data_IF_712093042225
#
_entry.id   IF_712093042225
#
_cell.length_a   1.000
_cell.length_b   1.000
_cell.length_c   1.000
_cell.angle_alpha   90.00
_cell.angle_beta   90.00
_cell.angle_gamma   90.00
#
_symmetry.space_group_name_H-M   'P 1'
#
loop_
_entity.id
_entity.type
_entity.pdbx_description
1 polymer ?
#
# COMPACT_ATOMS: atom_id res chain seq x y z
N UNK A 1 -10.66 -23.99 -18.50
CA UNK A 1 -10.73 -22.21 -18.71
C UNK A 1 -11.67 -21.47 -18.57
N UNK A 2 -12.72 -22.32 -17.84
CA UNK A 2 -14.51 -21.45 -18.01
C UNK A 2 -14.88 -20.87 -16.96
N UNK A 3 -13.73 -20.57 -15.39
CA UNK A 3 -14.04 -19.89 -14.57
C UNK A 3 -13.11 -18.65 -14.65
N UNK A 4 -12.60 -18.31 -15.07
CA UNK A 4 -11.62 -16.87 -15.05
C UNK A 4 -12.37 -16.12 -16.09
N UNK A 5 -13.30 -16.65 -16.86
CA UNK A 5 -14.13 -15.50 -17.82
C UNK A 5 -15.50 -14.95 -17.24
N UNK A 6 -16.15 -15.62 -15.98
CA UNK A 6 -17.14 -15.11 -15.52
C UNK A 6 -17.12 -13.97 -15.04
N UNK A 7 -18.26 -12.38 -15.19
CA UNK A 7 -18.30 -11.60 -14.30
C UNK A 7 -17.86 -12.08 -13.16
N UNK A 8 -16.85 -11.06 -12.25
CA UNK A 8 -17.06 -10.84 -11.26
C UNK A 8 -18.19 -10.26 -10.33
N UNK A 9 -18.73 -10.65 -9.47
CA UNK A 9 -20.09 -9.85 -9.09
C UNK A 9 -19.67 -8.62 -8.71
N UNK A 10 -20.79 -7.50 -8.79
CA UNK A 10 -20.61 -5.71 -7.75
C UNK A 10 -20.20 -6.05 -6.88
N UNK A 11 -21.23 -7.06 -5.90
CA UNK A 11 -20.72 -7.00 -4.51
C UNK A 11 -18.96 -7.68 -3.96
N UNK A 12 -18.50 -7.96 -4.89
CA UNK A 12 -17.08 -8.54 -4.39
C UNK A 12 -16.13 -7.26 -4.99
N UNK A 13 -16.30 -6.36 -5.38
CA UNK A 13 -15.72 -5.30 -6.15
C UNK A 13 -16.15 -4.18 -5.20
N UNK A 14 -17.59 -4.01 -4.79
CA UNK A 14 -17.77 -3.22 -3.26
C UNK A 14 -17.66 -3.52 -2.46
N UNK A 15 -17.13 -4.53 -2.09
CA UNK A 15 -16.32 -5.64 -0.57
C UNK A 15 -14.97 -5.43 -0.99
N UNK A 16 -14.27 -5.10 -1.81
CA UNK A 16 -12.88 -4.49 -1.88
C UNK A 16 -12.57 -3.12 -1.72
N UNK A 17 -13.46 -2.71 -2.45
CA UNK A 17 -13.66 -1.09 -2.30
C UNK A 17 -13.93 -1.17 -0.74
N UNK A 18 -14.70 -1.19 0.02
CA UNK A 18 -14.86 -1.00 1.52
C UNK A 18 -13.83 -1.26 2.52
N UNK A 19 -13.28 -2.85 2.24
CA UNK A 19 -12.52 -3.30 3.35
C UNK A 19 -10.73 -2.34 3.09
N UNK A 20 -10.60 -1.96 1.67
CA UNK A 20 -9.60 -0.94 1.83
C UNK A 20 -9.75 0.18 2.30
N UNK A 21 -11.44 0.83 2.54
CA UNK A 21 -11.34 2.24 2.95
C UNK A 21 -11.36 1.61 4.33
N UNK A 22 -11.47 0.64 4.67
CA UNK A 22 -11.36 0.61 6.39
C UNK A 22 -9.74 -0.09 6.81
N UNK A 23 -9.29 -0.80 5.77
CA UNK A 23 -7.88 -1.28 6.19
C UNK A 23 -7.28 -0.19 6.33
N UNK A 24 -6.81 0.70 5.28
CA UNK A 24 -6.08 2.12 5.33
C UNK A 24 -6.07 2.86 6.82
N UNK A 25 -7.22 3.44 7.38
CA UNK A 25 -7.00 4.05 8.39
C UNK A 25 -6.94 3.23 9.37
N UNK A 26 -7.11 2.11 9.50
CA UNK A 26 -6.30 1.51 10.99
C UNK A 26 -5.37 1.14 10.71
N UNK A 27 -4.55 0.67 9.62
CA UNK A 27 -3.61 1.06 9.25
C UNK A 27 -2.22 1.98 9.45
N UNK A 28 -2.84 3.29 9.31
CA UNK A 28 -2.40 4.41 9.10
C UNK A 28 -2.20 5.27 10.84
N UNK A 29 -3.29 4.80 11.37
CA UNK A 29 -3.52 5.28 12.75
C UNK A 29 -3.61 4.67 14.13
N UNK A 30 -4.53 3.46 13.91
CA UNK A 30 -4.73 2.54 14.95
C UNK A 30 -3.62 1.42 15.19
N UNK A 31 -3.13 0.90 14.06
CA UNK A 31 -1.82 -0.10 13.77
C UNK A 31 -1.01 0.06 15.10
N UNK A 32 -0.25 0.96 15.37
CA UNK A 32 0.55 1.79 15.81
C UNK A 32 0.33 1.51 17.22
N UNK A 33 -0.85 1.92 17.47
CA UNK A 33 -1.36 2.64 18.97
C UNK A 33 -0.16 3.58 19.67
N UNK A 34 0.00 4.71 18.88
CA UNK A 34 0.57 5.86 19.46
C UNK A 34 -0.10 6.78 20.03
N UNK A 35 -1.36 6.65 20.00
CA UNK A 35 -2.49 7.72 20.67
C UNK A 35 -3.44 7.21 21.66
N UNK A 36 -4.02 7.87 22.51
CA UNK A 36 -4.73 7.36 23.80
C UNK A 36 -6.22 6.78 23.48
N UNK A 37 -6.40 7.03 21.85
CA UNK A 37 -7.92 6.82 21.29
C UNK A 37 -7.54 4.80 21.31
N UNK A 38 -6.80 4.73 21.25
CA UNK A 38 -6.84 2.87 21.01
C UNK A 38 -7.38 2.19 22.35
N UNK A 39 -7.48 3.16 23.34
CA UNK A 39 -7.98 2.58 24.72
C UNK A 39 -9.93 2.73 25.17
N UNK A 40 -10.19 3.98 23.68
CA UNK A 40 -11.45 4.02 23.31
C UNK A 40 -12.13 3.57 22.04
N UNK A 41 -12.74 2.20 22.59
CA UNK A 41 -12.85 1.69 20.68
C UNK A 41 -13.92 2.47 20.17
N UNK A 42 -15.28 2.86 20.73
CA UNK A 42 -16.36 3.57 20.42
C UNK A 42 -15.73 5.05 19.49
N UNK A 43 -14.64 5.47 20.27
CA UNK A 43 -13.98 6.89 19.45
C UNK A 43 -13.04 6.24 18.27
N UNK A 44 -12.38 4.90 18.70
CA UNK A 44 -11.89 4.62 17.25
C UNK A 44 -12.97 4.23 16.30
N UNK A 45 -14.30 3.96 16.27
CA UNK A 45 -15.13 3.52 15.45
C UNK A 45 -15.79 5.12 14.69
N UNK A 46 -15.67 5.98 15.46
CA UNK A 46 -16.22 7.11 15.05
C UNK A 46 -15.47 8.17 14.28
N UNK A 47 -14.11 7.86 14.74
CA UNK A 47 -12.57 8.60 14.05
C UNK A 47 -12.43 7.62 12.69
N UNK A 48 -12.87 6.49 12.35
CA UNK A 48 -13.16 6.42 10.88
C UNK A 48 -14.09 6.53 10.01
N UNK A 49 -14.63 7.74 10.78
CA UNK A 49 -15.88 8.60 9.91
C UNK A 49 -15.15 9.91 9.07
N UNK A 50 -14.15 9.93 10.07
CA UNK A 50 -13.08 11.22 9.87
C UNK A 50 -11.79 10.36 8.56
N UNK A 51 -11.10 9.54 9.51
CA UNK A 51 -9.98 9.07 9.11
C UNK A 51 -10.66 7.64 7.58
N UNK A 52 -11.85 7.75 7.37
CA UNK A 52 -11.99 6.43 6.46
C UNK A 52 -11.83 7.63 4.90
N UNK A 53 -12.43 8.75 5.11
CA UNK A 53 -12.10 9.56 4.30
C UNK A 53 -10.73 10.15 3.61
N UNK A 54 -10.14 9.97 4.75
CA UNK A 54 -8.83 10.91 4.46
C UNK A 54 -7.66 9.81 3.94
N UNK A 55 -7.87 8.72 4.70
CA UNK A 55 -6.82 7.44 4.58
C UNK A 55 -7.36 6.42 3.69
N UNK A 56 -8.53 6.12 3.51
CA UNK A 56 -9.29 5.02 2.68
C UNK A 56 -9.60 5.58 1.47
N UNK A 57 -10.41 6.86 0.92
CA UNK A 57 -10.57 7.12 0.28
C UNK A 57 -9.68 7.43 -0.70
N UNK A 58 -8.96 7.74 -0.65
CA UNK A 58 -7.15 8.17 -1.10
C UNK A 58 -6.34 6.78 -1.25
N UNK A 59 -6.58 5.74 -0.65
CA UNK A 59 -5.70 4.45 -0.83
C UNK A 59 -6.64 4.04 -2.21
N UNK A 60 -8.22 4.23 -2.12
CA UNK A 60 -8.76 2.97 -3.34
C UNK A 60 -8.87 4.02 -3.89
N UNK A 61 -8.48 5.50 -4.54
CA UNK A 61 -8.38 6.38 -5.79
C UNK A 61 -7.18 6.04 -6.37
N UNK A 62 -5.86 6.11 -5.26
CA UNK A 62 -3.87 5.90 -6.10
C UNK A 62 -4.60 4.57 -6.82
N UNK A 63 -5.01 3.37 -6.06
CA UNK A 63 -4.95 1.76 -6.69
C UNK A 63 -5.91 2.13 -8.06
N UNK A 64 -6.99 2.82 -7.93
CA UNK A 64 -7.95 2.98 -8.83
C UNK A 64 -8.06 3.38 -9.64
N UNK A 65 -7.35 4.57 -9.76
CA UNK A 65 -6.12 5.60 -10.51
C UNK A 65 -5.02 4.82 -11.93
N UNK A 66 -4.55 4.06 -10.57
CA UNK A 66 -3.27 3.16 -11.38
C UNK A 66 -4.09 2.01 -12.53
N UNK A 67 -4.80 1.30 -11.71
CA UNK A 67 -5.85 0.13 -12.72
C UNK A 67 -6.49 0.72 -13.87
N UNK A 68 -6.96 1.45 -14.03
CA UNK A 68 -7.73 2.06 -14.76
C UNK A 68 -6.78 2.72 -16.46
N UNK A 69 -5.42 3.16 -15.87
CA UNK A 69 -4.64 3.76 -16.91
C UNK A 69 -3.23 2.50 -17.18
N UNK A 70 -4.25 1.77 -16.83
CA UNK A 70 -3.38 -0.31 -17.27
C UNK A 70 -1.92 -0.05 -16.51
N UNK A 71 -1.84 0.59 -15.41
CA UNK A 71 -0.30 0.65 -14.75
C UNK A 71 -0.49 0.42 -13.57
N UNK A 72 0.71 -0.45 -12.75
CA UNK A 72 0.68 -1.08 -11.74
C UNK A 72 1.95 -0.06 -10.66
N UNK A 73 2.12 -1.28 -9.73
CA UNK A 73 2.53 -0.63 -8.59
C UNK A 73 4.03 0.31 -8.53
N UNK A 74 4.43 0.55 -9.43
CA UNK A 74 5.67 1.88 -9.78
C UNK A 74 4.52 3.12 -9.67
N UNK A 75 3.62 2.99 -10.50
CA UNK A 75 2.45 4.62 -10.51
C UNK A 75 1.70 4.60 -8.88
N UNK A 76 1.78 3.11 -8.45
CA UNK A 76 0.70 3.55 -6.89
C UNK A 76 1.43 3.81 -6.03
N UNK A 77 3.05 3.75 -6.06
CA UNK A 77 4.11 3.92 -5.16
C UNK A 77 4.14 5.75 -5.17
N UNK A 78 4.47 6.30 -6.27
CA UNK A 78 4.48 7.35 -6.51
C UNK A 78 3.74 8.14 -6.00
N UNK A 79 1.79 7.83 -6.53
CA UNK A 79 1.15 8.30 -6.46
C UNK A 79 0.82 8.18 -4.81
N UNK A 80 1.40 7.22 -3.86
CA UNK A 80 1.40 7.49 -2.82
C UNK A 80 2.21 8.37 -2.29
N UNK A 81 3.46 8.28 -2.95
CA UNK A 81 4.15 9.74 -2.24
C UNK A 81 3.78 11.06 -1.88
N UNK A 82 3.23 11.27 -3.31
CA UNK A 82 2.19 12.89 -3.77
C UNK A 82 1.35 13.02 -3.00
N UNK A 83 0.15 11.87 -2.37
CA UNK A 83 -0.56 11.86 -1.32
C UNK A 83 -0.17 11.89 -0.17
N UNK A 84 0.83 11.53 0.28
CA UNK A 84 1.75 11.54 1.57
C UNK A 84 2.39 13.16 1.83
N UNK A 85 2.67 13.08 0.29
CA UNK A 85 3.10 15.17 0.62
C UNK A 85 2.01 15.66 1.14
N UNK A 86 1.11 15.86 -0.02
CA UNK A 86 -0.10 16.68 0.11
C UNK A 86 -0.47 16.44 1.81
N UNK A 87 -0.70 15.47 2.45
CA UNK A 87 -1.26 15.21 3.83
C UNK A 87 -0.56 15.83 4.35
N UNK A 88 0.93 15.07 4.93
CA UNK A 88 1.42 15.92 5.58
C UNK A 88 2.12 17.09 5.71
N UNK A 89 2.36 17.85 4.46
CA UNK A 89 2.51 19.28 4.14
C UNK A 89 1.38 20.06 3.73
N UNK A 90 0.08 19.58 2.98
CA UNK A 90 -0.73 20.98 2.88
C UNK A 90 -1.73 20.47 4.37
N UNK A 91 -2.29 19.09 4.10
CA UNK A 91 -3.61 18.74 4.81
C UNK A 91 -3.14 18.95 6.32
N UNK A 92 -2.63 18.35 7.19
CA UNK A 92 -2.22 18.27 8.80
C UNK A 92 -1.29 19.25 8.92
N UNK A 93 -0.32 19.46 7.71
CA UNK A 93 1.20 20.63 8.06
C UNK A 93 1.94 20.22 9.08
N UNK A 94 1.86 18.99 9.66
CA UNK A 94 2.84 18.48 10.05
C UNK A 94 4.60 18.53 9.93
N UNK A 95 4.78 18.77 8.65
CA UNK A 95 5.91 19.13 7.73
C UNK A 95 6.89 20.31 8.50
N UNK A 96 6.06 20.97 8.64
CA UNK A 96 5.82 22.50 8.98
C UNK A 96 5.62 23.47 10.55
N UNK A 97 4.46 22.46 11.13
CA UNK A 97 4.24 22.63 12.52
C UNK A 97 5.00 22.44 13.41
N UNK A 98 5.59 23.22 13.77
CA UNK A 98 6.77 23.05 15.22
C UNK A 98 6.08 22.53 16.51
N UNK A 99 4.94 22.48 16.40
CA UNK A 99 3.96 22.75 17.76
C UNK A 99 2.90 21.40 17.47
N UNK A 100 2.91 20.40 15.98
CA UNK A 100 2.27 19.66 15.86
C UNK A 100 1.68 18.53 16.57
N UNK A 101 2.83 18.36 18.08
CA UNK A 101 2.27 17.38 18.77
C UNK A 101 3.14 18.18 20.39
N UNK A 102 2.05 18.65 21.02
CA UNK A 102 2.75 18.87 22.20
C UNK A 102 3.34 17.89 23.10
N UNK A 103 4.29 17.40 23.01
CA UNK A 103 5.30 16.84 23.93
C UNK A 103 6.54 17.21 23.96
N UNK A 104 7.80 16.59 24.49
CA UNK A 104 8.77 17.27 24.60
C UNK A 104 9.47 16.09 23.87
N UNK A 105 9.21 15.05 23.52
CA UNK A 105 9.88 13.92 22.88
C UNK A 105 9.33 14.57 21.17
N UNK A 106 8.53 15.28 20.77
CA UNK A 106 8.54 15.75 19.38
C UNK A 106 9.84 16.61 19.03
N UNK A 107 10.54 17.63 19.56
CA UNK A 107 11.26 18.33 19.12
C UNK A 107 12.72 17.56 19.50
N UNK A 108 13.10 16.52 20.26
CA UNK A 108 13.92 15.92 20.40
C UNK A 108 13.84 15.00 19.62
N UNK A 109 13.14 14.27 18.61
CA UNK A 109 13.10 14.23 17.16
C UNK A 109 13.42 14.77 16.09
N UNK A 110 12.66 16.10 16.01
CA UNK A 110 12.46 16.64 15.13
C UNK A 110 13.66 17.59 15.15
N UNK A 111 14.49 18.15 15.50
CA UNK A 111 15.22 19.76 15.85
C UNK A 111 16.57 18.80 15.33
N UNK A 112 17.06 17.27 15.71
CA UNK A 112 18.86 16.55 15.32
C UNK A 112 18.56 16.61 14.17
N UNK A 113 17.80 16.94 12.94
CA UNK A 113 17.68 17.18 11.67
C UNK A 113 17.30 18.43 11.18
N UNK A 114 16.62 18.97 11.45
CA UNK A 114 16.19 20.26 11.11
C UNK A 114 17.19 21.16 10.23
N UNK A 115 16.29 21.58 9.19
CA UNK A 115 17.24 22.22 7.95
C UNK A 115 16.64 23.54 7.89
N UNK A 116 17.29 24.69 8.48
CA UNK A 116 16.78 26.41 9.07
C UNK A 116 15.94 26.71 7.60
N UNK A 117 17.01 26.43 6.40
CA UNK A 117 16.60 27.12 5.52
C UNK A 117 15.01 26.40 4.54
N UNK A 118 14.69 24.75 4.76
CA UNK A 118 13.51 24.74 4.25
C UNK A 118 12.79 24.92 5.16
N UNK A 119 12.94 24.97 6.60
CA UNK A 119 11.59 24.86 7.68
C UNK A 119 11.69 23.65 7.95
N UNK A 120 11.89 22.83 7.83
CA UNK A 120 11.82 21.33 8.30
C UNK A 120 12.49 20.86 8.94
N UNK A 121 12.20 19.61 9.49
CA UNK A 121 12.94 18.09 10.00
C UNK A 121 13.00 16.98 8.99
N UNK A 122 13.92 16.95 8.01
CA UNK A 122 14.83 15.39 7.10
C UNK A 122 14.26 14.50 7.64
N UNK A 123 14.23 14.14 9.08
CA UNK A 123 13.68 13.23 9.38
C UNK A 123 12.19 12.57 9.23
N UNK A 124 11.69 14.34 10.05
CA UNK A 124 10.27 13.98 10.13
C UNK A 124 9.33 13.86 8.32
N UNK A 125 10.39 14.82 7.34
CA UNK A 125 9.81 14.09 6.02
C UNK A 125 9.66 13.16 5.62
N UNK A 126 11.30 12.26 5.68
CA UNK A 126 11.33 11.20 5.74
C UNK A 126 10.32 10.00 6.24
N UNK A 127 9.99 10.50 7.67
CA UNK A 127 8.89 9.53 8.45
C UNK A 127 7.58 9.77 8.08
N UNK A 128 6.51 11.03 8.08
CA UNK A 128 5.55 10.93 7.78
C UNK A 128 5.20 10.67 6.28
N UNK A 129 6.22 11.15 5.18
CA UNK A 129 5.88 10.20 3.90
C UNK A 129 5.93 9.26 3.69
N UNK A 130 7.14 8.72 4.29
CA UNK A 130 7.50 7.07 4.32
C UNK A 130 6.37 6.33 5.13
N UNK A 131 5.75 6.73 5.98
CA UNK A 131 4.29 6.04 6.79
C UNK A 131 3.28 6.15 6.23
N UNK A 132 2.80 7.04 5.41
CA UNK A 132 2.27 7.29 4.25
C UNK A 132 2.03 6.55 3.28
N UNK A 133 3.19 6.49 2.51
CA UNK A 133 3.27 5.73 1.72
C UNK A 133 3.30 3.85 1.85
N UNK A 134 3.79 3.55 3.41
CA UNK A 134 3.97 2.04 3.81
C UNK A 134 2.74 1.66 4.22
N UNK A 135 2.10 2.85 5.12
CA UNK A 135 1.54 1.88 6.60
C UNK A 135 -0.11 2.46 5.57
N UNK A 136 0.31 4.20 5.09
CA UNK A 136 -1.29 4.04 4.98
C UNK A 136 -1.86 3.67 3.87
N UNK A 137 -1.36 3.39 2.99
CA UNK A 137 -1.62 3.19 1.20
C UNK A 137 -1.16 1.48 0.69
N UNK A 138 0.41 1.89 0.14
CA UNK A 138 0.92 0.59 -0.32
C UNK A 138 0.53 -0.48 0.18
N UNK A 139 0.85 -1.20 1.65
CA UNK A 139 0.90 -2.21 2.43
C UNK A 139 -1.10 -2.67 2.32
N UNK A 140 -1.97 -1.92 2.78
CA UNK A 140 -2.95 -2.32 2.99
C UNK A 140 -4.29 -2.55 1.23
N UNK A 141 -3.08 -1.49 0.36
CA UNK A 141 -3.71 -1.83 -1.07
C UNK A 141 -3.10 -3.48 -1.17
N UNK A 142 -1.99 -4.01 -1.15
CA UNK A 142 -1.84 -4.98 -1.44
C UNK A 142 -1.71 -6.55 -0.53
N UNK A 143 -2.49 -5.69 0.33
CA UNK A 143 -3.20 -7.15 1.50
C UNK A 143 -4.52 -7.27 0.72
N UNK A 144 -5.34 -6.37 0.83
CA UNK A 144 -6.90 -6.30 -0.14
C UNK A 144 -6.97 -6.92 -1.44
N UNK A 145 -5.88 -6.79 -2.15
CA UNK A 145 -5.66 -6.83 -3.88
C UNK A 145 -5.06 -8.70 -3.57
N UNK A 146 -4.70 -8.75 -2.72
CA UNK A 146 -4.18 -10.39 -2.16
C UNK A 146 -5.57 -11.37 -1.51
N UNK A 147 -6.59 -10.18 -0.84
CA UNK A 147 -8.06 -11.10 -0.85
C UNK A 147 -8.61 -11.61 -1.67
N UNK A 148 -8.66 -10.80 -3.14
CA UNK A 148 -9.52 -10.38 -4.18
C UNK A 148 -8.50 -10.86 -5.22
N UNK A 149 -7.97 -11.88 -5.70
CA UNK A 149 -6.77 -12.02 -6.96
C UNK A 149 -7.50 -12.23 -7.89
N UNK A 150 -8.65 -12.33 -8.65
CA UNK A 150 -9.55 -12.06 -9.81
C UNK A 150 -9.78 -10.50 -9.54
N UNK A 151 -9.45 -9.81 -9.11
CA UNK A 151 -9.44 -8.43 -9.43
C UNK A 151 -8.82 -7.40 -8.71
N UNK A 152 -7.45 -8.25 -8.65
CA UNK A 152 -6.20 -7.27 -7.99
C UNK A 152 -6.08 -6.38 -9.45
N UNK A 153 -5.77 -6.81 -10.42
CA UNK A 153 -5.59 -5.93 -11.47
C UNK A 153 -6.80 -5.39 -12.34
N UNK A 154 -7.69 -5.56 -11.83
CA UNK A 154 -9.03 -4.56 -12.45
C UNK A 154 -9.56 -3.30 -11.85
N UNK A 155 -10.23 -2.55 -12.47
CA UNK A 155 -10.43 -1.59 -11.54
C UNK A 155 -11.96 -2.10 -10.91
N UNK A 156 -12.10 -1.23 -9.61
CA UNK A 156 -13.36 -1.96 -8.98
C UNK A 156 -14.50 -1.27 -8.69
N UNK A 157 -14.22 0.61 -9.16
CA UNK A 157 -15.16 1.29 -8.89
C UNK A 157 -15.84 1.43 -10.83
N UNK A 158 -16.91 2.55 -10.26
CA UNK A 158 -17.46 3.33 -12.36
C UNK A 158 -17.21 4.43 -11.64
N UNK A 159 -17.80 5.46 -12.45
CA UNK A 159 -17.44 7.17 -12.42
C UNK A 159 -18.38 7.33 -11.39
N UNK A 160 -19.50 6.76 -10.62
CA UNK A 160 -20.07 7.29 -9.31
C UNK A 160 -19.11 7.21 -8.29
N UNK A 161 -18.47 5.97 -8.13
CA UNK A 161 -18.04 5.22 -7.07
C UNK A 161 -16.54 5.82 -7.23
N UNK A 162 -15.49 7.05 -8.24
CA UNK A 162 -14.95 7.60 -7.84
C UNK A 162 -14.98 8.64 -7.92
N UNK A 163 -16.34 9.58 -8.03
CA UNK A 163 -17.20 10.79 -7.36
C UNK A 163 -17.24 11.03 -6.19
N UNK A 164 -17.71 9.67 -5.57
CA UNK A 164 -18.28 9.60 -4.41
C UNK A 164 -16.60 9.66 -3.13
N UNK A 165 -15.64 8.51 -3.99
CA UNK A 165 -14.85 8.31 -3.45
C UNK A 165 -13.50 9.91 -3.60
N UNK A 166 -13.79 10.90 -4.33
CA UNK A 166 -12.89 12.27 -4.60
C UNK A 166 -13.54 13.01 -3.44
N UNK A 167 -14.79 12.80 -3.37
CA UNK A 167 -15.65 14.18 -2.55
C UNK A 167 -15.69 13.62 -1.03
N UNK A 168 -15.23 12.34 -0.58
CA UNK A 168 -15.27 11.72 0.88
C UNK A 168 -13.64 12.02 1.29
N UNK A 169 -12.15 11.88 -0.17
CA UNK A 169 -11.42 12.66 0.58
C UNK A 169 -11.56 14.25 0.53
N UNK A 170 -12.20 14.85 -0.46
CA UNK A 170 -12.05 16.19 -0.26
C UNK A 170 -12.67 16.54 1.12
N UNK A 171 -13.79 16.00 1.68
CA UNK A 171 -14.13 16.49 2.83
C UNK A 171 -12.90 16.20 4.00
N UNK A 172 -12.67 15.28 4.33
CA UNK A 172 -11.93 14.61 5.17
C UNK A 172 -10.54 15.35 4.80
N UNK A 173 -9.91 16.02 4.05
CA UNK A 173 -8.99 16.55 4.03
C UNK A 173 -9.68 18.23 4.44
N UNK A 174 -10.14 18.65 4.08
CA UNK A 174 -10.89 19.99 4.77
C UNK A 174 -11.29 19.75 6.30
N UNK A 175 -11.92 18.39 6.34
CA UNK A 175 -11.55 18.78 8.25
C UNK A 175 -10.46 18.71 8.98
N UNK A 176 -9.96 17.54 8.65
CA UNK A 176 -8.58 17.97 9.01
C UNK A 176 -7.41 19.31 8.86
N UNK A 177 -7.55 19.81 7.28
CA UNK A 177 -7.10 21.35 7.42
C UNK A 177 -7.62 21.92 8.48
N UNK A 178 -8.90 22.11 8.37
CA UNK A 178 -9.39 23.23 9.20
C UNK A 178 -8.68 22.87 10.86
N UNK A 179 -8.87 21.84 11.17
CA UNK A 179 -8.61 21.39 12.66
C UNK A 179 -7.22 22.40 12.69
N UNK A 180 -6.30 21.59 12.13
CA UNK A 180 -4.50 21.86 11.71
C UNK A 180 -4.08 23.04 11.60
N UNK A 181 -5.10 24.08 11.18
CA UNK A 181 -4.98 25.52 10.58
C UNK A 181 -5.26 26.68 11.47
N UNK A 182 -5.70 25.88 12.40
CA UNK A 182 -6.53 27.30 13.92
C UNK A 182 -5.36 27.85 14.19
N UNK A 183 -4.15 27.41 14.84
CA UNK A 183 -3.29 27.92 15.18
C UNK A 183 -1.62 27.73 14.70
N UNK A 184 -1.81 27.03 13.31
CA UNK A 184 -0.79 27.42 12.09
C UNK A 184 -1.13 27.16 11.32
N UNK A 185 -0.46 28.24 10.39
CA UNK A 185 -0.88 28.40 8.92
C UNK A 185 0.51 28.13 8.25
N UNK A 186 0.78 27.51 7.82
CA UNK A 186 2.45 27.39 6.53
C UNK A 186 1.70 28.20 5.81
N UNK A 187 3.00 28.85 5.19
CA UNK A 187 3.16 30.31 4.41
C UNK A 187 2.93 29.79 2.97
N UNK A 188 2.09 30.49 2.06
CA UNK A 188 1.87 30.07 1.21
C UNK A 188 2.96 29.66 -0.18
N UNK A 189 3.60 29.78 0.12
CA UNK A 189 5.46 29.85 -0.67
C UNK A 189 5.59 27.79 -0.31
N UNK A 190 5.78 27.72 1.19
CA UNK A 190 5.70 26.10 1.78
C UNK A 190 4.59 25.31 0.66
N UNK A 191 3.24 25.76 0.83
CA UNK A 191 2.33 25.35 0.57
C UNK A 191 2.01 24.37 -0.93
N UNK A 192 2.47 25.76 -1.74
CA UNK A 192 2.85 25.80 -3.30
C UNK A 192 4.22 25.03 -3.73
N UNK A 193 5.26 25.11 -2.70
CA UNK A 193 6.33 24.00 -3.24
C UNK A 193 5.72 22.35 -3.05
N UNK A 194 5.39 22.40 -1.94
CA UNK A 194 4.02 21.02 -1.90
C UNK A 194 3.81 20.31 -2.98
N UNK A 195 2.78 21.13 -3.60
CA UNK A 195 2.15 21.06 -4.54
C UNK A 195 2.68 21.13 -5.70
N UNK A 196 3.30 21.79 -5.91
CA UNK A 196 4.47 21.91 -7.39
C UNK A 196 4.98 20.16 -7.12
N UNK A 197 5.59 20.00 -6.50
CA UNK A 197 6.39 18.69 -6.11
C UNK A 197 5.59 17.18 -6.35
N UNK A 198 4.26 17.59 -5.74
CA UNK A 198 2.97 16.61 -5.66
C UNK A 198 2.81 16.20 -7.30
N UNK A 199 2.36 17.43 -7.40
CA UNK A 199 1.81 17.27 -9.29
C UNK A 199 3.45 16.72 -9.97
N UNK A 200 4.45 17.13 -9.53
CA UNK A 200 5.73 16.74 -10.34
C UNK A 200 5.72 14.69 -10.24
N UNK A 201 5.32 14.36 -8.90
CA UNK A 201 5.49 13.29 -8.98
C UNK A 201 4.33 12.25 -10.02
N UNK A 202 3.09 12.89 -9.77
CA UNK A 202 2.20 12.74 -10.47
C UNK A 202 2.59 12.82 -11.54
N UNK A 203 2.55 13.89 -12.44
CA UNK A 203 3.26 13.75 -13.78
C UNK A 203 4.43 12.71 -14.05
N UNK A 204 5.21 12.32 -13.26
CA UNK A 204 6.31 11.10 -13.65
C UNK A 204 6.02 9.95 -13.63
N UNK A 205 4.63 9.93 -12.41
CA UNK A 205 3.80 8.65 -12.70
C UNK A 205 3.17 7.96 -13.75
N UNK A 206 2.97 9.17 -14.73
CA UNK A 206 1.74 9.02 -15.67
C UNK A 206 3.33 8.68 -17.02
N UNK A 207 4.18 9.50 -17.07
CA UNK A 207 5.36 9.10 -17.76
C UNK A 207 5.77 7.70 -17.57
N UNK A 208 5.85 7.46 -17.14
CA UNK A 208 6.56 5.89 -16.47
C UNK A 208 6.16 4.63 -17.74
N UNK A 209 6.95 4.45 -18.41
CA UNK A 209 6.77 3.17 -19.93
C UNK A 209 5.56 2.31 -18.94
N UNK A 210 4.31 1.88 -20.11
CA UNK A 210 3.46 0.62 -19.33
C UNK A 210 3.78 -0.61 -19.54
N UNK A 211 4.33 -1.64 -18.29
CA UNK A 211 4.78 -2.88 -18.62
C UNK A 211 3.65 -3.93 -19.11
N UNK A 212 4.02 -4.62 -20.10
CA UNK A 212 2.74 -5.32 -20.89
C UNK A 212 2.84 -6.40 -19.70
N UNK A 213 1.49 -6.86 -19.65
CA UNK A 213 1.66 -8.35 -18.83
C UNK A 213 2.19 -9.50 -19.23
N UNK A 214 2.91 -9.63 -18.15
CA UNK A 214 3.74 -11.07 -18.53
C UNK A 214 5.13 -11.33 -19.55
N UNK A 215 5.53 -9.70 -19.18
CA UNK A 215 6.88 -9.71 -19.97
C UNK A 215 8.19 -9.61 -18.72
N UNK A 216 7.81 -10.40 -17.84
CA UNK A 216 8.93 -10.60 -16.58
C UNK A 216 10.20 -11.40 -17.29
N UNK A 217 11.85 -10.52 -16.87
CA UNK A 217 13.00 -10.75 -17.06
C UNK A 217 13.42 -11.94 -16.22
N UNK A 218 14.00 -12.90 -17.43
CA UNK A 218 14.85 -13.89 -16.33
C UNK A 218 15.82 -13.51 -15.18
N UNK A 219 15.96 -14.55 -14.53
CA UNK A 219 16.20 -14.78 -13.02
C UNK A 219 16.16 -14.98 -11.69
N UNK A 220 16.76 -15.04 -10.81
CA UNK A 220 16.07 -15.94 -9.60
C UNK A 220 15.42 -14.53 -8.69
N UNK A 221 14.36 -15.01 -8.43
CA UNK A 221 13.64 -14.16 -6.80
C UNK A 221 13.79 -14.91 -5.79
N UNK A 222 13.74 -14.41 -4.83
CA UNK A 222 13.87 -15.22 -3.35
C UNK A 222 12.77 -15.61 -2.98
N UNK A 223 12.64 -16.98 -2.50
CA UNK A 223 10.87 -17.18 -2.24
C UNK A 223 9.62 -15.86 -1.21
N UNK A 224 8.77 -15.48 -1.21
CA UNK A 224 8.12 -15.20 -0.84
C UNK A 224 8.07 -14.52 1.05
N UNK A 225 8.61 -15.82 1.60
CA UNK A 225 8.47 -15.84 3.45
C UNK A 225 10.11 -15.11 3.36
N UNK A 226 11.15 -14.94 2.49
CA UNK A 226 12.92 -14.65 2.88
C UNK A 226 12.01 -13.30 2.28
N UNK A 227 11.65 -12.38 1.40
CA UNK A 227 11.18 -11.25 1.29
C UNK A 227 10.71 -10.51 2.25
N UNK A 228 9.60 -11.51 2.70
CA UNK A 228 8.52 -11.22 3.71
C UNK A 228 9.68 -10.60 5.52
N UNK A 229 10.46 -11.52 5.47
CA UNK A 229 11.62 -11.33 6.40
C UNK A 229 12.39 -10.16 6.46
N UNK A 230 13.36 -9.85 5.26
CA UNK A 230 13.99 -9.14 4.45
C UNK A 230 13.10 -7.64 4.70
N UNK A 231 11.72 -7.48 4.48
CA UNK A 231 10.80 -6.42 4.32
C UNK A 231 10.83 -5.71 6.11
N UNK A 232 10.40 -6.94 7.13
CA UNK A 232 10.54 -6.98 8.29
C UNK A 232 11.56 -6.02 9.28
N UNK A 233 12.96 -6.90 8.60
CA UNK A 233 14.06 -5.81 9.05
C UNK A 233 14.52 -4.71 8.54
N UNK A 234 13.99 -4.56 7.45
CA UNK A 234 14.64 -2.87 6.62
C UNK A 234 13.06 -2.15 7.50
N UNK A 235 12.01 -2.60 6.96
CA UNK A 235 10.52 -1.71 8.08
C UNK A 235 10.88 -1.19 9.21
N UNK A 236 11.30 -2.63 10.09
CA UNK A 236 11.78 -2.47 11.58
C UNK A 236 12.77 -1.28 11.38
N UNK A 237 13.96 -1.41 10.84
CA UNK A 237 15.36 -0.42 10.81
C UNK A 237 14.31 0.99 10.64
N UNK A 238 13.92 1.40 9.57
CA UNK A 238 12.63 2.75 9.62
C UNK A 238 12.12 3.09 10.38
N UNK A 239 11.69 2.37 10.81
CA UNK A 239 10.47 2.83 12.49
C UNK A 239 11.74 3.05 13.75
N UNK A 240 12.51 2.04 13.89
CA UNK A 240 13.43 2.39 15.03
C UNK A 240 14.72 2.98 14.89
N UNK A 241 14.80 3.77 14.11
CA UNK A 241 15.75 4.80 13.73
C UNK A 241 15.49 5.91 14.43
N UNK A 242 17.07 6.04 15.44
CA UNK A 242 17.43 7.02 16.13
C UNK A 242 17.10 8.27 15.97
N UNK A 243 16.89 9.47 16.87
CA UNK A 243 16.84 10.98 16.29
C UNK A 243 18.70 10.97 15.86
N UNK A 244 17.95 12.34 14.93
CA UNK A 244 19.24 12.69 14.87
C UNK A 244 20.33 11.86 13.12
N UNK A 245 21.44 12.55 12.29
CA UNK A 245 21.99 12.01 10.98
C UNK A 245 22.07 10.95 11.05
N UNK A 246 22.63 10.03 11.88
CA UNK A 246 22.73 8.88 11.67
C UNK A 246 22.00 7.92 11.63
N UNK A 247 20.65 8.13 12.56
CA UNK A 247 19.39 7.31 12.49
C UNK A 247 18.89 7.39 11.43
N UNK A 248 18.92 9.21 10.49
CA UNK A 248 17.98 9.37 9.50
C UNK A 248 18.98 8.56 8.41
N UNK A 249 20.29 8.49 8.10
CA UNK A 249 21.15 7.89 7.25
C UNK A 249 21.06 6.70 7.31
N UNK A 250 20.26 5.41 8.41
CA UNK A 250 20.40 4.07 8.25
C UNK A 250 18.88 3.71 7.98
N UNK A 251 17.91 5.02 8.40
CA UNK A 251 16.22 5.02 7.88
C UNK A 251 16.10 5.07 6.12
N UNK A 252 17.28 5.85 5.94
CA UNK A 252 17.30 6.10 4.05
C UNK A 252 17.88 5.06 3.75
N UNK A 253 18.81 4.61 3.89
CA UNK A 253 19.79 3.32 3.51
C UNK A 253 18.26 2.15 3.71
N UNK A 254 18.04 1.74 4.84
CA UNK A 254 16.76 0.90 4.97
C UNK A 254 15.11 0.67 3.63
N UNK A 255 14.90 1.90 3.04
CA UNK A 255 14.18 2.45 2.42
C UNK A 255 14.63 2.19 0.94
N UNK A 256 15.46 2.56 0.37
CA UNK A 256 16.88 2.29 -0.70
C UNK A 256 17.03 0.97 -0.73
N UNK A 257 17.12 0.15 0.62
CA UNK A 257 17.52 -1.14 0.00
C UNK A 257 16.09 -1.95 -0.47
N UNK A 258 15.27 -1.61 0.35
CA UNK A 258 13.75 -1.81 0.01
C UNK A 258 13.60 -1.65 -1.20
N UNK A 259 13.74 0.06 -1.41
CA UNK A 259 12.33 0.02 -2.94
C UNK A 259 13.78 -0.46 -3.87
N UNK A 260 15.14 -0.77 -3.69
CA UNK A 260 16.02 -1.04 -4.78
C UNK A 260 15.75 -2.41 -4.93
N UNK A 261 15.48 -2.88 -3.97
CA UNK A 261 15.21 -4.94 -4.19
C UNK A 261 13.90 -5.06 -4.57
N UNK A 262 13.03 -4.18 -4.60
CA UNK A 262 11.31 -4.28 -4.86
C UNK A 262 11.73 -4.18 -6.26
N UNK A 263 12.35 -2.49 -6.61
CA UNK A 263 12.54 -2.58 -8.10
C UNK A 263 13.01 -3.55 -8.75
N UNK A 264 14.61 -4.61 -8.46
CA UNK A 264 15.15 -5.24 -9.06
C UNK A 264 14.04 -6.87 -8.86
N UNK A 265 13.52 -7.29 -8.15
CA UNK A 265 12.79 -8.66 -8.42
C UNK A 265 11.56 -8.38 -8.68
N UNK A 266 10.28 -7.10 -8.22
CA UNK A 266 9.07 -7.28 -9.06
C UNK A 266 9.19 -7.32 -10.83
N UNK A 267 10.04 -6.86 -11.57
CA UNK A 267 10.20 -7.33 -13.00
C UNK A 267 10.32 -8.35 -13.51
N UNK A 268 10.62 -9.30 -12.29
CA UNK A 268 11.15 -11.26 -12.92
C UNK A 268 9.94 -12.01 -12.63
N UNK A 269 10.37 -13.10 -13.82
CA UNK A 269 9.00 -13.85 -13.93
C UNK A 269 8.58 -14.47 -13.10
N UNK A 270 9.64 -14.98 -11.62
CA UNK A 270 9.39 -15.34 -10.32
C UNK A 270 8.75 -14.38 -9.39
N UNK A 271 8.35 -13.12 -9.76
CA UNK A 271 7.85 -12.54 -8.62
C UNK A 271 6.40 -12.32 -9.07
N UNK A 272 5.16 -12.60 -7.55
CA UNK A 272 3.87 -12.72 -7.77
C UNK A 272 3.54 -12.60 -7.07
N UNK A 273 1.91 -12.70 -6.75
CA UNK A 273 0.87 -12.32 -5.63
C UNK A 273 1.46 -12.63 -4.32
N UNK A 274 2.03 -13.78 -3.97
CA UNK A 274 2.69 -14.20 -2.77
C UNK A 274 3.52 -13.58 -2.00
N UNK A 275 4.71 -12.86 -3.34
CA UNK A 275 5.40 -11.64 -2.60
C UNK A 275 5.17 -10.25 -2.28
N UNK A 276 4.28 -10.03 -2.92
CA UNK A 276 3.26 -8.73 -2.77
C UNK A 276 2.75 -8.64 -1.17
N UNK A 277 1.94 -9.99 -1.07
CA UNK A 277 1.31 -9.98 0.30
C UNK A 277 2.24 -10.41 1.45
N UNK A 278 3.32 -10.82 0.94
CA UNK A 278 4.42 -10.81 2.30
C UNK A 278 4.94 -9.58 2.47
N UNK A 279 5.71 -9.21 1.76
CA UNK A 279 5.84 -7.34 1.94
C UNK A 279 5.36 -6.50 2.50
N UNK A 280 4.16 -6.41 1.95
CA UNK A 280 2.75 -6.11 2.69
C UNK A 280 2.37 -6.03 3.55
N UNK A 281 2.38 -7.50 3.93
CA UNK A 281 1.83 -8.18 5.09
C UNK A 281 2.91 -7.87 6.15
N UNK A 282 4.04 -8.03 6.05
CA UNK A 282 5.26 -7.52 7.30
C UNK A 282 5.16 -6.50 7.57
N UNK A 283 4.54 -5.41 6.76
CA UNK A 283 4.80 -3.95 6.95
C UNK A 283 3.21 -3.96 8.11
N UNK A 284 2.21 -4.31 7.82
CA UNK A 284 1.20 -4.91 9.10
C UNK A 284 1.65 -4.81 10.01
N UNK A 285 2.45 -6.20 9.94
CA UNK A 285 3.06 -6.61 11.00
C UNK A 285 4.15 -5.93 11.53
N UNK A 286 4.85 -5.82 11.60
CA UNK A 286 5.83 -4.74 12.08
C UNK A 286 5.34 -3.62 12.62
N UNK A 287 3.95 -2.89 12.34
CA UNK A 287 3.40 -1.84 12.49
C UNK A 287 2.43 -2.16 13.81
N UNK A 288 2.12 -3.13 14.02
CA UNK A 288 0.98 -3.80 14.79
C UNK A 288 2.06 -4.53 16.14
N UNK A 289 3.24 -5.59 15.45
CA UNK A 289 3.88 -5.52 17.08
C UNK A 289 4.73 -4.08 17.68
N UNK A 290 4.99 -4.04 16.66
CA UNK A 290 5.83 -2.38 17.37
C UNK A 290 4.77 -1.05 18.37
N UNK A 291 3.74 -1.48 18.45
CA UNK A 291 2.36 -1.00 19.24
C UNK A 291 2.62 -1.86 20.93
N UNK A 292 3.38 -3.02 20.75
CA UNK A 292 3.66 -3.35 22.19
C UNK A 292 4.55 -2.81 22.92
N UNK A 293 5.51 -1.78 22.11
CA UNK A 293 6.25 -0.97 22.94
C UNK A 293 6.44 0.27 22.76
N UNK A 294 5.60 0.51 21.58
CA UNK A 294 5.66 2.29 22.19
C UNK A 294 4.59 2.89 23.00
N UNK A 295 5.18 3.62 23.03
CA UNK A 295 4.17 4.82 24.72
C UNK A 295 3.25 5.52 23.94
N UNK A 296 2.07 5.08 24.46
CA UNK A 296 0.89 6.45 23.76
C UNK A 296 1.15 7.82 24.24
N UNK A 297 0.85 8.37 23.28
CA UNK A 297 0.47 9.89 24.00
C UNK A 297 -0.73 10.15 24.40
N UNK A 298 -0.79 10.82 25.56
CA UNK A 298 -1.79 10.82 26.57
C UNK A 298 -1.76 9.86 27.43
N UNK A 299 -3.34 10.12 28.14
CA UNK A 299 -3.65 8.57 28.97
C UNK A 299 -4.12 7.68 28.66
N UNK A 300 -3.39 7.04 28.43
CA UNK A 300 -4.27 5.29 28.18
C UNK A 300 -3.82 4.43 29.07
N UNK A 301 -4.81 3.94 29.70
CA UNK A 301 -5.11 2.57 30.34
C UNK A 301 -4.06 1.51 29.96
N UNK A 302 -3.12 0.91 30.45
CA UNK A 302 -2.41 -0.20 29.74
C UNK A 302 -3.36 -1.45 29.15
N UNK A 303 -4.26 -2.19 30.32
CA UNK A 303 -5.29 -3.33 30.02
C UNK A 303 -5.49 -2.72 28.47
N UNK A 304 -6.27 -2.14 28.72
CA UNK A 304 -7.14 -1.78 26.93
C UNK A 304 -6.58 -1.55 25.71
N UNK A 305 -5.24 -0.49 26.16
CA UNK A 305 -4.65 -0.86 25.02
C UNK A 305 -3.53 -1.81 24.53
N UNK A 306 -3.21 -2.99 25.45
CA UNK A 306 -2.54 -4.09 24.99
C UNK A 306 -3.86 -5.08 24.82
N UNK A 307 -4.77 -5.01 25.13
CA UNK A 307 -6.18 -5.58 24.73
C UNK A 307 -6.25 -5.26 23.35
N UNK A 308 -6.63 -3.89 23.29
CA UNK A 308 -6.65 -3.32 21.40
C UNK A 308 -5.75 -3.86 20.73
N UNK A 309 -4.13 -3.77 20.78
CA UNK A 309 -3.12 -3.77 20.51
C UNK A 309 -2.96 -5.89 19.52
N UNK A 310 -3.49 -6.38 20.93
CA UNK A 310 -3.42 -7.75 20.84
C UNK A 310 -4.75 -8.43 19.59
N UNK A 311 -5.95 -7.52 19.62
CA UNK A 311 -6.99 -7.80 18.99
C UNK A 311 -6.72 -7.28 17.40
N UNK A 312 -5.73 -6.04 17.34
CA UNK A 312 -5.51 -5.39 16.15
C UNK A 312 -4.40 -6.50 15.13
N UNK A 313 -3.67 -7.35 16.11
CA UNK A 313 -2.61 -8.17 15.94
C UNK A 313 -3.17 -9.05 15.04
N UNK A 314 -4.26 -9.36 15.85
CA UNK A 314 -4.70 -10.97 15.84
C UNK A 314 -5.71 -10.73 14.26
N UNK A 315 -6.27 -9.83 14.16
CA UNK A 315 -6.82 -9.27 12.70
C UNK A 315 -6.33 -9.41 11.58
N UNK A 316 -5.15 -9.00 11.96
CA UNK A 316 -3.66 -9.13 10.73
C UNK A 316 -3.11 -10.16 10.76
N UNK A 317 -2.84 -10.96 11.26
CA UNK A 317 -2.71 -12.03 11.16
C UNK A 317 -3.98 -13.25 10.42
N UNK A 318 -5.01 -13.19 10.70
CA UNK A 318 -6.32 -13.86 10.06
C UNK A 318 -6.49 -13.21 8.93
N UNK A 319 -5.68 -11.67 8.49
CA UNK A 319 -6.77 -11.21 7.29
C UNK A 319 -5.14 -11.67 6.29
N UNK A 320 -4.08 -11.69 6.74
CA UNK A 320 -2.99 -12.17 6.17
C UNK A 320 -2.80 -13.99 5.84
N UNK A 321 -3.32 -14.97 6.66
CA UNK A 321 -3.89 -15.61 6.67
C UNK A 321 -5.45 -16.18 5.73
N UNK A 322 -6.27 -15.35 5.58
CA UNK A 322 -7.46 -15.87 4.51
C UNK A 322 -7.05 -15.46 3.20
N UNK A 323 -6.00 -14.30 3.23
CA UNK A 323 -5.61 -13.68 1.70
C UNK A 323 -4.45 -14.52 1.24
N UNK A 324 -3.81 -15.02 2.51
CA UNK A 324 -2.86 -16.36 1.66
C UNK A 324 -3.54 -17.76 1.58
N UNK A 325 -4.56 -18.38 1.55
CA UNK A 325 -5.69 -18.93 1.38
C UNK A 325 -6.51 -18.46 -0.32
N UNK A 326 -6.69 -17.40 -0.29
CA UNK A 326 -7.57 -16.75 -1.47
C UNK A 326 -5.93 -16.95 -2.79
N UNK A 327 -4.72 -17.30 -2.70
CA UNK A 327 -4.02 -17.29 -3.30
C UNK A 327 -3.84 -18.38 -4.04
N UNK A 328 -3.75 -19.91 -2.88
CA UNK A 328 -3.49 -20.94 -3.32
C UNK A 328 -3.98 -21.58 -4.63
N UNK A 329 -5.65 -21.81 -4.95
CA UNK A 329 -5.68 -22.06 -6.54
C UNK A 329 -5.31 -20.97 -7.45
N UNK A 330 -4.63 -20.13 -7.02
CA UNK A 330 -3.98 -19.25 -8.26
C UNK A 330 -2.46 -19.55 -8.13
N UNK A 331 -1.97 -19.93 -7.32
CA UNK A 331 -0.35 -20.86 -7.54
C UNK A 331 -0.16 -22.19 -7.95
N UNK A 332 -1.13 -22.38 -7.90
CA UNK A 332 -1.41 -24.23 -8.28
C UNK A 332 -1.56 -24.53 -9.60
N UNK A 333 -1.49 -23.43 -10.32
CA UNK A 333 -1.75 -23.61 -12.09
C UNK A 333 -0.58 -23.76 -12.27
N UNK A 334 0.30 -24.69 -13.27
CA UNK A 334 1.63 -24.37 -13.82
C UNK A 334 1.61 -23.50 -15.24
N UNK A 335 2.03 -22.42 -15.00
CA UNK A 335 2.64 -21.76 -16.01
C UNK A 335 3.04 -22.00 -17.42
N UNK A 336 2.65 -23.25 -17.91
CA UNK A 336 3.58 -23.87 -18.71
C UNK A 336 2.75 -25.06 -19.96
N UNK A 337 1.51 -25.04 -19.52
CA UNK A 337 -0.02 -24.58 -20.60
C UNK A 337 -0.62 -24.14 -21.29
N UNK A 338 0.66 -23.50 -22.43
CA UNK A 338 -0.23 -22.90 -23.33
C UNK A 338 -0.54 -24.23 -24.57
N UNK A 339 -1.76 -24.60 -24.47
CA UNK A 339 -2.33 -25.95 -25.51
C UNK A 339 -1.27 -25.83 -26.65
N UNK A 340 -0.38 -26.96 -26.52
CA UNK A 340 -0.75 -27.77 -27.70
C UNK A 340 -2.02 -28.56 -27.81
N UNK A 341 -2.79 -28.56 -28.74
CA UNK A 341 -3.70 -29.51 -28.63
C UNK A 341 -3.39 -31.00 -28.93
N UNK A 342 -3.85 -31.64 -28.38
CA UNK A 342 -3.67 -33.22 -29.22
C UNK A 342 -3.89 -33.05 -30.56
N UNK A 343 -3.51 -33.25 -31.79
CA UNK A 343 -3.60 -33.64 -33.06
C UNK A 343 -4.33 -34.94 -32.83
N UNK A 344 -5.79 -35.25 -32.34
CA UNK A 344 -6.11 -36.82 -32.63
C UNK A 344 -7.23 -36.87 -33.92
N UNK A 345 -6.77 -38.03 -35.07
CA UNK A 345 -7.55 -38.27 -35.82
C UNK A 345 -7.86 -37.42 -37.49
N UNK A 346 -6.88 -37.23 -38.17
CA UNK A 346 -7.41 -38.11 -39.47
C UNK A 346 -6.01 -38.97 -39.94
N UNK A 347 -6.55 -40.35 -39.81
CA UNK A 347 -6.22 -41.36 -40.19
C UNK A 347 -7.71 -42.24 -40.94
N UNK A 348 -7.59 -41.85 -42.35
CA UNK A 348 -8.35 -43.04 -42.71
C UNK A 348 -7.37 -43.45 -43.49
N UNK A 349 -6.73 -44.08 -44.14
CA UNK A 349 -5.99 -44.86 -44.98
C UNK A 349 -6.85 -45.76 -45.86
N UNK A 350 -7.47 -45.04 -46.97
CA UNK A 350 -7.58 -46.36 -47.64
C UNK A 350 -6.76 -47.10 -48.53
N UNK A 351 -6.82 -47.89 -48.88
CA UNK A 351 -5.49 -48.57 -49.19
C UNK A 351 -5.16 -48.19 -50.79
N UNK A 352 -3.90 -49.07 -51.56
CA UNK A 352 -3.40 -49.25 -52.16
C UNK A 352 -3.59 -49.67 -53.51
N UNK A 353 -3.67 -49.60 -54.78
CA UNK A 353 -3.25 -50.50 -55.90
C UNK A 353 -3.78 -51.45 -56.54
N UNK A 354 -4.55 -51.15 -57.38
CA UNK A 354 -3.75 -52.15 -58.73
C UNK A 354 -5.15 -51.72 -59.81
N UNK A 355 -3.64 -51.36 -60.80
CA UNK A 355 -3.96 -51.82 -62.43
C UNK A 355 -4.57 -53.13 -62.69
N UNK A 356 -5.44 -52.90 -63.78
CA UNK A 356 -4.89 -53.75 -65.61
C UNK A 356 -6.19 -53.77 -66.06
N UNK A 357 -6.46 -54.04 -67.83
CA UNK A 357 -6.71 -53.04 -68.58
C UNK A 357 -7.73 -53.42 -69.11
N UNK A 358 -8.50 -52.62 -69.96
CA UNK A 358 -8.62 -52.88 -71.21
C UNK A 358 -9.68 -51.66 -71.93
N UNK A 359 -9.84 -51.70 -73.11
CA UNK A 359 -10.17 -50.53 -73.99
C UNK A 359 -9.20 -49.61 -74.91
#
# INVERSE_FOLDING_TARGET
MAADLAPVPARSRIGAAVGLLLLSPVCAEYLIGYDQIISRPWDMLTGLLVLGPLYGAAAVLIRETARRTGRGWPTMVLLSVACGLVQAGVIDQSLFNPDFVQEASWDQDRLPTYVPALGISVKHLVGFVGGHVLWSFCAPIGVVESCVPRLADRPWLGRIGITVMSVLYGLGALVIFKEHSKDFLATPARLGTVAALALGLIVVAFALPRRPPGGGTGGRVPPPWAAGCGAVVLLGAHQLSAPGWGGLALNVAALALAGGSLLRWSGRAGWGAAHVLAVCGAALVVNAALSFVVEPLGDASPVLKYGANAALMATVLLLLGWARLRLRPHLARPSGETGAAPDAARGRGAERVRETPHG
#
